data_IF_270687009858
#
_entry.id   IF_270687009858
#
_cell.length_a   1.000
_cell.length_b   1.000
_cell.length_c   1.000
_cell.angle_alpha   90.00
_cell.angle_beta   90.00
_cell.angle_gamma   90.00
#
_symmetry.space_group_name_H-M   'P 1'
#
loop_
_entity.id
_entity.type
_entity.pdbx_description
1 polymer ?
#
# COMPACT_ATOMS: atom_id res chain seq x y z
N UNK A 1 -0.05 -30.96 13.56
CA UNK A 1 -0.28 -29.69 12.52
C UNK A 1 -2.18 -29.38 11.92
N UNK A 2 -2.90 -30.54 11.80
CA UNK A 2 -3.89 -30.22 12.02
C UNK A 2 -4.23 -28.99 12.28
N UNK A 3 -4.62 -28.73 14.22
CA UNK A 3 -5.08 -27.83 14.90
C UNK A 3 -4.12 -26.59 14.52
N UNK A 4 -3.36 -26.26 13.96
CA UNK A 4 -2.85 -24.69 13.21
C UNK A 4 -3.77 -24.57 12.33
N UNK A 5 -3.56 -25.58 11.22
CA UNK A 5 -4.42 -24.70 9.83
C UNK A 5 -5.80 -25.17 10.28
N UNK A 6 -6.46 -25.78 11.38
CA UNK A 6 -8.00 -25.62 11.77
C UNK A 6 -8.02 -24.00 11.89
N UNK A 7 -7.49 -23.31 13.25
CA UNK A 7 -7.18 -22.51 13.99
C UNK A 7 -6.96 -21.02 12.56
N UNK A 8 -5.86 -21.48 11.76
CA UNK A 8 -5.48 -20.44 10.53
C UNK A 8 -6.76 -19.91 9.84
N UNK A 9 -7.71 -21.11 9.43
CA UNK A 9 -8.75 -20.60 8.67
C UNK A 9 -9.93 -20.26 9.60
N UNK A 10 -10.31 -20.70 10.55
CA UNK A 10 -10.93 -19.89 11.92
C UNK A 10 -10.98 -18.95 12.27
N UNK A 11 -9.74 -18.28 12.32
CA UNK A 11 -9.13 -17.07 12.12
C UNK A 11 -9.48 -16.20 11.32
N UNK A 12 -9.44 -16.83 9.87
CA UNK A 12 -9.52 -15.74 8.90
C UNK A 12 -11.34 -15.95 8.59
N UNK A 13 -11.75 -16.89 8.74
CA UNK A 13 -13.31 -17.42 8.41
C UNK A 13 -14.10 -15.86 9.35
N UNK A 14 -13.51 -15.84 10.53
CA UNK A 14 -14.71 -15.25 12.03
C UNK A 14 -13.82 -13.54 11.46
N UNK A 15 -12.62 -13.35 11.17
CA UNK A 15 -12.31 -11.73 10.68
C UNK A 15 -13.42 -11.71 9.30
N UNK A 16 -13.22 -12.56 8.33
CA UNK A 16 -14.51 -12.27 7.13
C UNK A 16 -15.67 -11.64 7.67
N UNK A 17 -16.23 -13.27 8.43
CA UNK A 17 -17.47 -12.98 9.03
C UNK A 17 -17.93 -11.82 9.49
N UNK A 18 -17.13 -11.18 10.40
CA UNK A 18 -17.63 -9.78 11.37
C UNK A 18 -17.34 -8.38 10.13
N UNK A 19 -16.40 -8.98 9.07
CA UNK A 19 -16.13 -7.77 8.28
C UNK A 19 -17.66 -7.87 7.42
N UNK A 20 -18.24 -9.27 6.91
CA UNK A 20 -19.17 -9.41 6.09
C UNK A 20 -21.00 -8.79 6.88
N UNK A 21 -21.08 -9.40 8.20
CA UNK A 21 -21.75 -8.44 8.82
C UNK A 21 -21.93 -7.39 8.99
N UNK A 22 -20.67 -6.64 9.29
CA UNK A 22 -20.47 -4.66 9.16
C UNK A 22 -20.79 -4.47 8.12
N UNK A 23 -20.34 -4.73 6.69
CA UNK A 23 -20.89 -4.34 5.52
C UNK A 23 -22.38 -4.67 5.14
N UNK A 24 -23.01 -5.99 5.93
CA UNK A 24 -24.76 -6.01 5.51
C UNK A 24 -25.60 -5.15 6.39
N UNK A 25 -25.11 -4.65 7.69
CA UNK A 25 -25.57 -3.55 8.63
C UNK A 25 -25.71 -2.32 7.92
N UNK A 26 -24.26 -2.04 7.25
CA UNK A 26 -23.98 -0.56 6.93
C UNK A 26 -24.95 -0.82 5.46
N UNK A 27 -25.19 -1.52 4.88
CA UNK A 27 -26.20 -1.58 3.59
C UNK A 27 -27.76 -1.53 4.13
N UNK A 28 -28.26 -2.15 5.26
CA UNK A 28 -29.38 -2.41 5.86
C UNK A 28 -29.71 -1.00 6.34
N UNK A 29 -28.46 -0.08 7.41
CA UNK A 29 -29.11 1.24 7.81
C UNK A 29 -28.76 2.36 6.54
N UNK A 30 -27.87 2.37 5.87
CA UNK A 30 -27.89 3.10 4.52
C UNK A 30 -29.05 3.05 3.47
N UNK A 31 -30.11 1.48 3.64
CA UNK A 31 -30.92 1.78 2.42
C UNK A 31 -32.03 1.49 2.52
N UNK A 32 -32.40 0.53 3.92
CA UNK A 32 -33.48 0.00 4.23
C UNK A 32 -33.90 0.93 5.86
N UNK A 33 -33.57 2.05 6.00
CA UNK A 33 -34.11 3.24 7.01
C UNK A 33 -33.90 2.59 8.30
N UNK A 34 -32.98 1.89 8.43
CA UNK A 34 -32.81 1.41 9.92
C UNK A 34 -32.02 2.25 10.68
N UNK A 35 -32.51 2.48 11.80
CA UNK A 35 -31.38 3.64 12.24
C UNK A 35 -30.39 2.54 13.44
N UNK A 36 -28.80 2.61 13.00
CA UNK A 36 -28.09 2.24 14.17
C UNK A 36 -28.05 2.51 15.46
N UNK A 37 -28.43 3.89 15.70
CA UNK A 37 -28.41 4.22 17.14
C UNK A 37 -29.19 3.69 18.28
N UNK A 38 -30.65 3.00 17.59
CA UNK A 38 -31.33 2.10 18.21
C UNK A 38 -30.44 1.29 18.89
N UNK A 39 -29.33 0.28 18.63
CA UNK A 39 -28.64 -0.32 19.44
C UNK A 39 -27.42 0.64 20.51
N UNK A 40 -27.29 1.82 20.31
CA UNK A 40 -26.76 2.36 21.11
C UNK A 40 -27.64 2.94 22.76
N UNK A 41 -28.40 3.40 21.98
CA UNK A 41 -29.47 3.92 22.57
C UNK A 41 -30.70 3.21 22.96
N UNK A 42 -31.28 2.84 24.20
CA UNK A 42 -32.59 2.48 24.39
C UNK A 42 -33.70 3.00 24.27
N UNK A 43 -33.56 4.16 24.75
CA UNK A 43 -35.18 5.16 24.22
C UNK A 43 -34.73 5.84 23.24
N UNK A 44 -35.46 6.18 22.77
CA UNK A 44 -35.76 6.93 21.47
C UNK A 44 -36.03 8.52 21.62
N UNK A 45 -36.65 8.98 22.61
CA UNK A 45 -36.37 10.23 23.13
C UNK A 45 -35.30 10.74 23.35
N UNK A 46 -33.96 10.09 23.71
CA UNK A 46 -32.53 10.42 23.76
C UNK A 46 -32.46 9.97 22.35
N UNK A 47 -32.57 9.98 21.31
CA UNK A 47 -31.81 9.84 20.22
C UNK A 47 -31.80 10.99 19.64
N UNK A 48 -30.46 10.94 18.93
CA UNK A 48 -30.65 12.32 17.49
C UNK A 48 -31.64 12.17 16.46
N UNK A 49 -31.87 11.21 16.30
CA UNK A 49 -33.47 11.16 15.24
C UNK A 49 -34.10 11.56 15.80
N UNK A 50 -34.29 11.60 17.11
CA UNK A 50 -35.36 12.34 17.40
C UNK A 50 -35.22 13.84 17.03
N UNK A 51 -34.44 14.29 17.68
CA UNK A 51 -33.62 15.89 17.61
C UNK A 51 -34.05 16.20 15.89
N UNK A 52 -33.18 15.44 15.16
CA UNK A 52 -33.04 16.16 13.75
C UNK A 52 -34.38 15.83 13.07
N UNK A 53 -35.15 14.50 12.99
CA UNK A 53 -35.96 14.20 12.28
C UNK A 53 -37.85 15.53 12.94
N UNK A 54 -37.73 15.12 14.06
CA UNK A 54 -38.75 15.46 15.39
C UNK A 54 -38.49 17.03 15.76
N UNK A 55 -37.79 17.66 16.24
CA UNK A 55 -37.45 18.76 17.13
C UNK A 55 -37.20 19.94 16.13
N UNK A 56 -36.25 19.48 15.23
CA UNK A 56 -35.58 20.42 14.36
C UNK A 56 -36.50 21.06 14.09
N UNK A 57 -37.33 20.42 12.98
CA UNK A 57 -38.37 20.92 11.94
C UNK A 57 -39.53 21.45 12.67
N UNK A 58 -39.94 20.68 14.24
CA UNK A 58 -41.04 21.71 14.90
C UNK A 58 -40.59 23.16 15.20
N UNK A 59 -39.55 22.72 15.59
CA UNK A 59 -38.34 24.48 15.59
C UNK A 59 -38.34 25.28 13.95
N UNK A 60 -38.20 24.89 13.35
CA UNK A 60 -38.20 25.45 12.11
C UNK A 60 -39.40 25.81 11.86
N UNK A 61 -40.61 25.13 11.45
CA UNK A 61 -41.98 25.68 11.45
C UNK A 61 -42.34 26.55 12.41
N UNK A 62 -41.94 26.96 13.66
CA UNK A 62 -41.96 27.88 14.71
C UNK A 62 -42.01 29.49 13.92
N UNK A 63 -40.08 29.28 13.62
CA UNK A 63 -39.27 29.74 13.22
C UNK A 63 -39.89 30.58 11.76
N UNK A 64 -40.61 29.62 10.79
CA UNK A 64 -40.92 30.33 9.72
C UNK A 64 -42.56 31.11 10.29
N UNK A 65 -43.03 30.76 10.61
CA UNK A 65 -44.29 30.90 11.04
C UNK A 65 -44.39 32.68 11.83
N UNK A 66 -43.24 32.60 12.68
CA UNK A 66 -43.01 34.11 13.39
C UNK A 66 -42.48 35.36 12.20
N UNK A 67 -41.48 34.69 11.40
CA UNK A 67 -41.01 35.33 10.20
C UNK A 67 -41.38 35.27 8.89
N UNK A 68 -42.00 34.83 8.41
CA UNK A 68 -42.00 34.38 6.96
C UNK A 68 -43.74 33.64 6.30
N UNK A 69 -44.30 33.55 6.98
CA UNK A 69 -45.96 33.23 6.90
C UNK A 69 -47.14 33.42 7.81
N UNK A 70 -47.30 33.44 8.69
CA UNK A 70 -47.85 33.34 9.87
C UNK A 70 -49.38 32.00 9.63
N UNK A 71 -48.88 31.74 9.07
CA UNK A 71 -49.54 29.97 8.94
C UNK A 71 -48.54 29.28 9.58
N UNK A 72 -49.26 28.15 10.54
CA UNK A 72 -48.86 27.11 10.98
C UNK A 72 -49.49 25.67 10.36
N UNK A 73 -48.33 24.73 10.04
CA UNK A 73 -48.90 23.53 9.40
C UNK A 73 -50.09 23.09 10.35
N UNK A 74 -51.18 22.49 9.76
CA UNK A 74 -52.35 22.14 10.03
C UNK A 74 -52.15 20.72 10.75
N UNK A 75 -51.32 20.20 10.04
CA UNK A 75 -50.83 18.62 10.42
C UNK A 75 -49.56 18.45 10.63
N UNK A 76 -49.79 18.82 12.25
CA UNK A 76 -48.40 18.42 13.35
C UNK A 76 -48.65 17.39 13.98
N UNK A 77 -47.62 16.15 14.14
CA UNK A 77 -47.35 15.57 15.58
C UNK A 77 -46.95 16.32 16.76
N UNK A 78 -46.75 17.25 16.76
CA UNK A 78 -46.48 17.96 18.61
C UNK A 78 -47.47 18.85 18.40
N UNK A 79 -47.24 19.17 19.85
CA UNK A 79 -48.17 20.80 20.76
C UNK A 79 -47.04 22.15 20.23
N UNK A 80 -48.22 22.76 19.85
CA UNK A 80 -47.31 23.96 20.08
C UNK A 80 -48.22 24.91 20.49
N UNK A 81 -47.93 25.86 21.13
CA UNK A 81 -48.33 27.36 20.85
C UNK A 81 -47.22 28.78 20.82
N UNK A 82 -47.32 29.65 20.23
CA UNK A 82 -46.79 30.72 19.79
C UNK A 82 -47.22 32.34 19.78
N UNK A 83 -47.02 32.81 21.07
CA UNK A 83 -47.89 34.14 20.98
C UNK A 83 -46.41 35.45 20.77
N UNK A 84 -47.21 36.54 20.26
CA UNK A 84 -45.81 38.23 20.15
C UNK A 84 -47.12 38.97 21.31
N UNK A 85 -47.63 38.65 22.03
CA UNK A 85 -48.90 39.75 22.96
C UNK A 85 -49.80 40.08 22.30
N UNK A 86 -50.32 40.21 21.16
CA UNK A 86 -51.21 40.78 19.87
C UNK A 86 -51.78 39.40 19.83
N UNK A 87 -51.62 38.83 19.21
CA UNK A 87 -51.82 37.29 18.66
C UNK A 87 -51.02 35.92 19.00
N UNK A 88 -52.04 34.60 19.03
CA UNK A 88 -51.67 33.79 19.49
C UNK A 88 -51.89 32.33 18.28
N UNK A 89 -51.26 31.69 17.95
CA UNK A 89 -51.31 30.19 17.49
C UNK A 89 -50.73 29.25 17.83
N UNK A 90 -51.84 28.20 18.21
CA UNK A 90 -51.61 26.95 18.73
C UNK A 90 -52.58 26.07 18.04
N UNK A 91 -52.08 24.64 18.36
CA UNK A 91 -53.22 23.27 18.15
C UNK A 91 -53.66 22.73 18.95
N UNK A 92 -53.96 23.39 20.53
CA UNK A 92 -54.70 22.62 21.71
C UNK A 92 -54.83 23.84 22.34
N UNK A 93 -56.35 23.05 22.79
CA UNK A 93 -57.48 24.03 23.06
C UNK A 93 -57.06 24.93 24.87
N UNK A 94 -56.07 24.30 25.50
CA UNK A 94 -55.81 24.82 27.08
C UNK A 94 -54.14 25.02 26.59
N UNK A 95 -53.79 26.31 25.83
CA UNK A 95 -52.58 26.37 25.41
C UNK A 95 -51.72 27.26 26.79
N UNK A 96 -51.87 27.12 28.15
CA UNK A 96 -51.52 27.27 29.33
C UNK A 96 -49.79 26.65 28.82
N UNK A 97 -48.89 26.87 29.67
CA UNK A 97 -47.31 26.54 30.05
C UNK A 97 -47.79 25.45 31.14
N UNK A 98 -48.73 25.16 32.16
CA UNK A 98 -49.27 23.83 32.70
C UNK A 98 -50.03 22.73 31.80
N UNK A 99 -50.04 22.94 30.78
CA UNK A 99 -50.35 22.22 29.90
C UNK A 99 -49.30 21.03 29.17
N UNK A 100 -48.04 22.03 28.95
CA UNK A 100 -47.04 21.89 27.70
C UNK A 100 -46.06 21.14 28.96
N UNK A 101 -45.97 21.61 29.95
CA UNK A 101 -44.81 20.80 31.00
C UNK A 101 -45.30 19.95 32.05
N UNK A 102 -46.33 19.10 31.06
CA UNK A 102 -46.94 17.57 31.39
C UNK A 102 -45.94 16.56 30.87
N UNK A 103 -45.48 17.29 29.75
CA UNK A 103 -44.19 16.44 28.92
C UNK A 103 -43.18 16.42 29.24
N UNK A 104 -42.74 16.78 30.45
CA UNK A 104 -41.55 17.07 31.13
C UNK A 104 -39.92 16.70 30.38
N UNK A 105 -40.51 15.54 30.04
CA UNK A 105 -39.15 14.68 28.83
C UNK A 105 -39.09 15.32 27.19
N UNK A 106 -40.32 16.07 26.83
CA UNK A 106 -40.19 17.09 25.36
C UNK A 106 -40.54 18.25 25.70
N UNK A 107 -40.29 19.33 26.63
CA UNK A 107 -41.07 20.43 26.53
C UNK A 107 -39.53 21.27 26.23
N UNK A 108 -39.89 21.96 25.29
CA UNK A 108 -39.17 23.27 24.83
C UNK A 108 -39.64 24.42 25.23
N UNK A 109 -39.23 25.08 25.72
CA UNK A 109 -39.83 26.73 26.08
C UNK A 109 -38.86 27.37 25.60
N UNK A 110 -39.34 29.14 25.15
CA UNK A 110 -39.18 30.15 24.82
C UNK A 110 -39.26 31.33 25.50
N UNK A 111 -38.95 31.97 26.24
CA UNK A 111 -39.44 32.76 27.13
C UNK A 111 -38.37 33.96 26.88
N UNK A 112 -38.99 35.61 27.05
CA UNK A 112 -37.97 36.53 27.21
C UNK A 112 -36.55 36.82 26.74
N UNK A 113 -36.47 35.90 25.64
CA UNK A 113 -35.46 35.77 25.09
C UNK A 113 -34.72 34.75 25.17
N UNK A 114 -34.99 33.66 26.13
CA UNK A 114 -34.26 32.48 26.76
C UNK A 114 -34.63 31.53 26.42
N UNK A 115 -34.29 30.07 26.00
CA UNK A 115 -34.59 28.79 25.55
C UNK A 115 -34.65 28.00 27.01
N UNK A 116 -35.58 27.49 27.48
CA UNK A 116 -35.51 26.16 28.71
C UNK A 116 -36.17 25.04 28.23
N UNK A 117 -35.63 24.62 29.08
CA UNK A 117 -35.97 22.55 28.42
C UNK A 117 -36.20 21.81 29.60
N UNK A 118 -37.09 20.88 29.52
CA UNK A 118 -37.41 20.16 30.82
C UNK A 118 -36.15 19.66 30.72
N UNK A 119 -36.41 18.81 32.11
CA UNK A 119 -35.00 18.44 32.89
C UNK A 119 -34.27 17.08 32.30
N UNK A 120 -35.36 16.42 31.43
CA UNK A 120 -34.73 15.29 31.06
C UNK A 120 -34.93 15.67 29.80
N UNK A 121 -34.52 16.34 28.59
CA UNK A 121 -34.53 16.96 27.40
C UNK A 121 -33.06 16.54 27.13
N UNK A 122 -33.38 15.48 25.59
CA UNK A 122 -32.38 15.64 25.26
C UNK A 122 -32.02 17.05 24.64
N UNK A 123 -31.00 17.77 25.02
CA UNK A 123 -30.12 18.76 24.18
C UNK A 123 -29.40 18.82 23.70
N UNK A 124 -28.83 17.26 23.23
CA UNK A 124 -27.40 17.25 22.56
C UNK A 124 -27.70 17.59 21.14
N UNK A 125 -26.77 18.02 20.18
CA UNK A 125 -26.67 18.69 19.10
C UNK A 125 -27.61 19.68 18.82
N UNK A 126 -28.61 20.21 19.99
CA UNK A 126 -29.86 21.07 19.44
C UNK A 126 -29.29 22.81 19.43
N UNK A 127 -28.79 23.47 18.00
CA UNK A 127 -28.46 24.91 17.83
C UNK A 127 -29.66 25.83 17.47
N UNK A 128 -30.50 26.26 19.13
CA UNK A 128 -31.32 27.04 18.40
C UNK A 128 -31.15 28.37 18.36
N UNK A 129 -31.89 29.47 17.22
CA UNK A 129 -31.51 30.99 17.09
C UNK A 129 -32.31 31.46 18.59
N UNK A 130 -31.83 32.65 18.44
CA UNK A 130 -32.69 33.74 19.65
C UNK A 130 -33.73 34.35 18.32
N UNK A 131 -35.62 34.10 19.05
CA UNK A 131 -36.46 34.94 17.99
C UNK A 131 -36.96 35.97 18.16
N UNK A 132 -36.01 36.74 19.13
CA UNK A 132 -36.29 37.87 19.66
C UNK A 132 -36.97 37.69 21.59
N UNK A 133 -37.43 39.06 21.87
CA UNK A 133 -37.31 39.06 23.07
C UNK A 133 -39.19 38.92 23.57
N UNK A 134 -40.10 39.27 22.27
CA UNK A 134 -41.15 39.69 22.07
C UNK A 134 -41.94 38.36 22.22
N UNK A 135 -40.99 37.42 21.66
CA UNK A 135 -42.22 35.91 21.48
C UNK A 135 -41.96 35.09 22.64
N UNK A 136 -43.10 34.63 22.87
CA UNK A 136 -43.56 33.31 23.79
C UNK A 136 -43.71 31.54 22.72
N UNK A 137 -43.23 30.72 22.92
CA UNK A 137 -43.06 29.77 22.34
C UNK A 137 -42.88 28.46 22.68
N UNK A 138 -43.88 27.46 23.10
CA UNK A 138 -43.78 26.29 23.69
C UNK A 138 -43.88 25.02 23.06
N UNK A 139 -43.13 24.39 22.26
CA UNK A 139 -43.10 22.92 21.63
C UNK A 139 -43.42 21.47 23.07
N UNK A 140 -44.60 20.97 22.98
CA UNK A 140 -44.59 19.41 23.25
C UNK A 140 -44.70 18.41 22.60
N UNK A 141 -43.96 16.93 22.82
CA UNK A 141 -44.25 16.05 22.39
C UNK A 141 -44.97 14.94 23.05
N UNK A 142 -46.19 14.71 22.61
CA UNK A 142 -47.45 13.68 23.39
C UNK A 142 -46.57 11.90 23.89
N UNK A 143 -47.12 11.69 24.96
CA UNK A 143 -46.68 10.48 25.51
C UNK A 143 -47.34 9.15 24.20
N UNK A 144 -48.06 9.40 23.40
CA UNK A 144 -48.65 8.98 22.38
C UNK A 144 -48.20 8.71 21.34
N UNK A 145 -47.24 9.95 20.83
CA UNK A 145 -46.22 9.77 20.03
C UNK A 145 -44.94 9.36 19.89
N UNK A 146 -44.11 9.01 21.75
CA UNK A 146 -43.03 8.40 21.93
C UNK A 146 -43.57 6.58 22.04
N UNK A 147 -44.63 6.79 22.78
CA UNK A 147 -45.21 5.16 22.50
C UNK A 147 -45.53 4.58 21.11
N UNK A 148 -45.76 5.36 20.32
CA UNK A 148 -45.69 4.99 19.12
C UNK A 148 -44.04 4.67 18.00
N UNK A 149 -43.18 5.96 18.15
CA UNK A 149 -41.90 5.52 18.07
C UNK A 149 -41.32 4.75 18.64
N UNK A 150 -41.26 4.56 19.49
CA UNK A 150 -40.80 3.42 20.43
C UNK A 150 -40.83 2.32 20.28
N UNK A 151 -42.02 1.85 19.69
CA UNK A 151 -42.26 0.61 19.61
C UNK A 151 -41.39 0.67 17.90
N UNK A 152 -41.04 1.36 17.23
CA UNK A 152 -40.34 0.94 15.44
C UNK A 152 -38.73 1.01 16.49
N UNK A 153 -38.51 2.15 17.14
CA UNK A 153 -36.88 1.97 17.73
C UNK A 153 -36.77 0.70 18.48
N UNK A 154 -37.53 0.06 18.64
CA UNK A 154 -37.39 -1.42 19.85
C UNK A 154 -37.65 -2.64 18.65
N UNK A 155 -38.20 -2.56 17.50
CA UNK A 155 -38.38 -3.42 16.24
C UNK A 155 -37.03 -3.53 15.41
N UNK A 156 -36.50 -2.09 15.15
CA UNK A 156 -34.79 -1.62 14.55
C UNK A 156 -34.23 -1.99 15.54
N UNK A 157 -34.43 -1.88 16.79
CA UNK A 157 -32.72 -2.41 18.33
C UNK A 157 -32.87 -3.94 17.55
N UNK A 158 -34.52 -4.30 17.57
CA UNK A 158 -34.24 -6.11 17.54
C UNK A 158 -33.70 -6.42 16.51
N UNK A 159 -33.67 -6.02 15.34
CA UNK A 159 -33.77 -6.70 13.98
C UNK A 159 -31.82 -6.59 14.17
N UNK A 160 -31.36 -5.63 14.47
CA UNK A 160 -29.91 -5.09 14.43
C UNK A 160 -28.89 -5.83 15.83
N UNK A 161 -29.83 -5.85 17.06
CA UNK A 161 -29.14 -6.62 17.69
C UNK A 161 -28.30 -7.39 17.79
N UNK A 162 -28.57 -8.90 17.20
CA UNK A 162 -27.87 -10.31 16.67
C UNK A 162 -26.82 -10.05 16.31
N UNK A 163 -26.74 -8.66 14.73
CA UNK A 163 -25.65 -9.11 14.23
C UNK A 163 -24.78 -8.06 14.60
N UNK A 164 -24.79 -7.06 15.44
CA UNK A 164 -23.67 -6.30 16.11
C UNK A 164 -23.09 -7.46 17.38
N UNK A 165 -23.87 -8.21 18.00
CA UNK A 165 -23.35 -9.39 19.28
C UNK A 165 -22.26 -10.36 18.36
N UNK A 166 -23.04 -10.63 17.29
CA UNK A 166 -22.43 -11.63 16.16
C UNK A 166 -20.91 -10.84 15.88
N UNK A 167 -20.69 -9.69 15.13
CA UNK A 167 -19.63 -9.06 15.23
C UNK A 167 -18.80 -9.12 16.01
N UNK A 168 -19.20 -8.38 17.58
CA UNK A 168 -18.06 -8.29 18.17
C UNK A 168 -17.68 -9.96 19.12
N UNK A 169 -18.76 -11.07 18.86
CA UNK A 169 -18.17 -12.46 19.01
C UNK A 169 -17.17 -12.91 18.17
N UNK A 170 -16.85 -12.73 17.01
CA UNK A 170 -16.57 -12.83 15.60
C UNK A 170 -15.49 -12.35 15.82
N UNK A 171 -14.88 -10.82 16.34
CA UNK A 171 -14.12 -10.18 16.42
C UNK A 171 -13.03 -10.49 17.32
N UNK A 172 -13.51 -11.14 18.64
CA UNK A 172 -12.89 -11.41 19.94
C UNK A 172 -12.54 -12.60 19.96
N UNK A 173 -13.20 -13.76 19.06
CA UNK A 173 -12.24 -15.34 19.02
C UNK A 173 -11.79 -15.08 17.72
N UNK A 174 -11.53 -14.00 16.81
CA UNK A 174 -10.48 -13.77 15.43
C UNK A 174 -9.40 -13.71 16.37
N UNK A 175 -9.26 -12.31 17.02
CA UNK A 175 -8.19 -11.80 17.99
C UNK A 175 -7.74 -13.49 18.51
N UNK A 176 -8.70 -14.00 19.82
CA UNK A 176 -7.54 -15.28 20.21
C UNK A 176 -7.37 -16.38 19.39
N UNK A 177 -7.29 -16.34 18.44
CA UNK A 177 -6.91 -17.02 17.18
C UNK A 177 -5.56 -16.39 16.98
N UNK A 178 -6.01 -15.32 16.09
CA UNK A 178 -4.67 -14.64 15.70
C UNK A 178 -3.66 -14.30 16.82
N UNK A 179 -3.68 -14.31 17.85
CA UNK A 179 -2.50 -13.82 18.94
C UNK A 179 -1.92 -15.46 19.17
N UNK A 180 -2.65 -16.73 18.91
CA UNK A 180 -2.80 -17.63 19.45
C UNK A 180 -1.46 -18.29 18.02
N UNK A 181 -1.73 -18.18 16.79
CA UNK A 181 -1.14 -18.42 16.02
C UNK A 181 0.00 -17.59 15.87
N UNK A 182 0.04 -15.99 16.19
CA UNK A 182 1.05 -15.39 16.84
C UNK A 182 2.09 -16.14 17.28
N UNK A 183 1.76 -16.76 18.31
CA UNK A 183 2.72 -17.05 19.45
C UNK A 183 3.31 -18.90 18.88
N UNK A 184 2.11 -19.83 18.15
CA UNK A 184 2.44 -20.79 17.76
C UNK A 184 2.99 -20.93 15.81
N UNK A 185 3.24 -20.08 15.55
CA UNK A 185 3.90 -19.78 13.96
C UNK A 185 5.27 -20.19 14.00
N UNK A 186 5.85 -21.30 13.32
CA UNK A 186 7.07 -21.28 13.47
C UNK A 186 7.61 -22.52 13.92
N UNK A 187 6.82 -22.75 15.42
CA UNK A 187 7.36 -23.56 16.38
C UNK A 187 6.58 -25.39 16.20
N UNK A 188 7.34 -26.05 16.70
CA UNK A 188 7.03 -27.32 16.76
C UNK A 188 6.38 -27.74 17.95
N UNK A 189 5.68 -28.88 18.56
CA UNK A 189 5.57 -29.49 19.70
C UNK A 189 6.82 -30.13 20.39
N UNK A 190 7.22 -30.65 19.84
CA UNK A 190 8.59 -31.43 20.20
C UNK A 190 9.89 -30.62 20.13
N UNK A 191 10.00 -29.67 19.42
CA UNK A 191 10.93 -28.64 19.10
C UNK A 191 10.54 -27.41 19.75
N UNK A 192 11.96 -26.77 20.19
CA UNK A 192 11.94 -25.13 21.01
C UNK A 192 12.34 -24.24 19.35
N UNK A 193 13.01 -25.16 18.51
CA UNK A 193 13.59 -24.44 17.20
C UNK A 193 12.56 -23.66 16.60
N UNK A 194 13.22 -22.63 15.56
CA UNK A 194 12.22 -22.23 14.83
C UNK A 194 12.23 -22.39 13.63
N UNK A 195 11.13 -23.33 13.24
CA UNK A 195 10.87 -23.83 11.55
C UNK A 195 10.31 -22.64 10.96
N UNK A 196 11.48 -21.94 9.82
CA UNK A 196 10.63 -21.09 8.42
C UNK A 196 9.59 -22.30 7.60
N UNK A 197 8.68 -21.39 7.25
CA UNK A 197 8.12 -21.94 5.85
C UNK A 197 8.82 -21.35 4.69
N UNK A 198 8.56 -22.59 3.34
CA UNK A 198 9.00 -22.07 2.26
C UNK A 198 8.51 -20.77 1.88
N UNK A 199 7.26 -20.29 2.23
CA UNK A 199 7.02 -18.76 2.03
C UNK A 199 7.81 -17.86 2.73
N UNK A 200 8.73 -18.05 3.37
CA UNK A 200 9.45 -16.70 3.93
C UNK A 200 11.07 -17.14 3.21
N UNK A 201 10.96 -17.15 1.87
CA UNK A 201 12.07 -17.32 1.54
C UNK A 201 11.95 -15.88 0.31
N UNK A 202 11.17 -15.37 0.29
CA UNK A 202 9.96 -13.89 -0.43
C UNK A 202 10.61 -12.84 0.52
N UNK A 203 11.61 -11.62 -0.17
CA UNK A 203 11.97 -10.65 0.11
C UNK A 203 10.58 -10.07 1.12
N UNK A 204 11.54 -9.34 1.90
CA UNK A 204 10.72 -8.95 3.75
C UNK A 204 9.60 -7.72 2.86
N UNK A 205 10.57 -6.91 1.68
CA UNK A 205 9.71 -5.75 1.49
C UNK A 205 8.65 -5.81 -0.11
N UNK A 206 8.60 -6.86 -0.44
CA UNK A 206 7.51 -7.57 -1.74
C UNK A 206 6.73 -8.36 -0.67
N UNK A 207 6.72 -9.27 0.24
CA UNK A 207 5.47 -9.74 1.10
C UNK A 207 4.87 -8.02 1.74
N UNK A 208 5.80 -7.45 2.44
CA UNK A 208 4.79 -5.62 2.83
C UNK A 208 4.35 -5.00 1.49
N UNK A 209 4.71 -5.03 0.59
CA UNK A 209 3.81 -4.55 -0.93
C UNK A 209 3.02 -5.87 -1.24
N UNK A 210 2.72 -7.04 -1.04
CA UNK A 210 1.82 -8.27 -1.52
C UNK A 210 0.72 -7.84 -0.56
N UNK A 211 0.90 -7.58 1.21
CA UNK A 211 0.24 -7.16 2.23
C UNK A 211 -0.41 -6.48 2.15
N UNK A 212 -0.05 -5.42 1.66
CA UNK A 212 -0.67 -3.51 1.71
C UNK A 212 -1.47 -3.82 -0.37
N UNK A 213 -1.33 -4.42 -1.59
CA UNK A 213 -2.06 -4.37 -1.94
C UNK A 213 -3.15 -5.52 -2.11
N UNK A 214 -3.11 -6.35 -1.10
CA UNK A 214 -4.25 -7.06 -1.19
C UNK A 214 -5.50 -6.03 -0.05
N UNK A 215 -4.91 -5.25 1.03
CA UNK A 215 -5.48 -5.05 1.72
C UNK A 215 -6.60 -3.83 0.63
N UNK A 216 -5.85 -2.57 -0.36
CA UNK A 216 -6.07 -1.88 -1.09
C UNK A 216 -6.88 -2.54 -1.71
N UNK A 217 -6.71 -3.95 -2.47
CA UNK A 217 -7.84 -4.43 -3.62
C UNK A 217 -8.91 -4.78 -2.62
N UNK A 218 -8.94 -5.57 -1.46
CA UNK A 218 -10.06 -5.99 -0.87
C UNK A 218 -11.30 -4.08 -0.83
N UNK A 219 -10.27 -3.13 -0.51
CA UNK A 219 -11.20 -1.95 0.17
C UNK A 219 -11.58 -1.53 -1.75
N UNK A 220 -11.05 -1.24 -2.80
CA UNK A 220 -11.26 -1.45 -3.99
C UNK A 220 -12.49 -2.03 -4.31
N UNK A 221 -12.60 -3.84 -4.03
CA UNK A 221 -13.68 -4.06 -5.17
C UNK A 221 -15.01 -3.81 -4.18
N UNK A 222 -15.19 -3.62 -2.50
CA UNK A 222 -16.20 -3.24 -1.63
C UNK A 222 -16.67 -2.17 -2.38
N UNK A 223 -15.73 -1.17 -2.33
CA UNK A 223 -16.07 0.57 -3.02
C UNK A 223 -16.88 0.72 -4.14
N UNK A 224 -16.18 -0.19 -5.15
CA UNK A 224 -16.91 -0.28 -6.29
C UNK A 224 -17.84 -0.81 -6.23
N UNK A 225 -18.10 -2.23 -5.49
CA UNK A 225 -19.32 -3.15 -5.68
C UNK A 225 -20.81 -2.26 -5.14
N UNK A 226 -20.78 -1.09 -4.03
CA UNK A 226 -21.55 -0.25 -3.39
C UNK A 226 -22.16 0.87 -4.48
N UNK A 227 -21.23 1.20 -5.02
CA UNK A 227 -21.10 2.53 -6.09
C UNK A 227 -22.03 2.22 -7.60
N UNK A 228 -21.62 0.68 -7.99
CA UNK A 228 -21.80 0.73 -8.78
C UNK A 228 -23.36 -0.08 -8.77
N UNK A 229 -23.75 -0.62 -7.93
CA UNK A 229 -25.03 -0.99 -7.28
C UNK A 229 -25.77 0.07 -6.84
N UNK A 230 -25.74 1.40 -6.83
CA UNK A 230 -26.26 2.71 -5.95
C UNK A 230 -27.66 3.00 -6.47
N UNK A 231 -28.08 2.49 -7.74
CA UNK A 231 -29.56 3.12 -8.59
C UNK A 231 -30.04 1.79 -8.41
N UNK A 232 -29.83 0.51 -7.29
CA UNK A 232 -30.91 -0.71 -7.40
C UNK A 232 -30.89 -1.15 -5.83
N UNK A 233 -30.39 -0.01 -5.05
CA UNK A 233 -30.21 -0.67 -3.61
C UNK A 233 -31.95 0.60 -2.99
N UNK A 234 -32.55 0.95 -3.36
CA UNK A 234 -33.61 1.68 -2.57
C UNK A 234 -34.82 0.43 -3.00
N UNK A 235 -34.99 -0.93 -3.58
CA UNK A 235 -35.75 -1.78 -3.28
C UNK A 235 -35.60 -2.88 -2.35
N UNK A 236 -36.28 -3.64 -2.34
CA UNK A 236 -36.01 -5.01 -1.67
C UNK A 236 -34.99 -5.74 -2.67
N UNK A 237 -34.34 -6.58 -1.37
CA UNK A 237 -33.15 -7.57 -1.48
C UNK A 237 -33.10 -8.53 -2.68
N UNK A 238 -33.19 -8.24 -4.29
CA UNK A 238 -33.25 -9.06 -5.07
C UNK A 238 -32.38 -10.53 -5.36
N UNK A 239 -33.09 -11.59 -5.53
CA UNK A 239 -31.78 -12.78 -5.51
C UNK A 239 -30.78 -12.23 -5.91
N UNK A 240 -30.40 -11.46 -7.00
CA UNK A 240 -28.94 -11.20 -8.13
C UNK A 240 -28.07 -10.87 -6.51
N UNK A 241 -29.08 -9.62 -5.63
CA UNK A 241 -27.87 -9.06 -4.72
C UNK A 241 -27.45 -10.33 -3.71
N UNK A 242 -28.47 -11.11 -3.43
CA UNK A 242 -27.85 -12.27 -2.35
C UNK A 242 -26.65 -13.20 -2.71
N UNK A 243 -27.08 -13.42 -4.18
CA UNK A 243 -25.88 -14.50 -5.06
C UNK A 243 -23.98 -13.26 -4.94
N UNK A 244 -24.40 -11.79 -5.28
CA UNK A 244 -23.23 -11.01 -4.97
C UNK A 244 -22.73 -10.95 -3.66
N UNK A 245 -23.24 -10.67 -2.90
CA UNK A 245 -23.01 -10.96 -1.21
C UNK A 245 -22.29 -12.12 -0.82
N UNK A 246 -22.70 -13.05 -1.41
CA UNK A 246 -22.15 -14.68 -0.90
C UNK A 246 -20.79 -14.64 -1.61
N UNK A 247 -20.64 -14.16 -3.31
CA UNK A 247 -19.39 -13.89 -3.76
C UNK A 247 -18.55 -13.17 -2.93
N UNK A 248 -18.46 -12.01 -2.79
CA UNK A 248 -18.52 -11.04 -1.86
C UNK A 248 -17.58 -11.49 -0.34
N UNK A 249 -18.21 -12.19 0.03
CA UNK A 249 -17.59 -12.94 1.54
C UNK A 249 -16.32 -14.24 0.75
N UNK A 250 -17.20 -15.01 -0.33
CA UNK A 250 -16.08 -15.76 -0.72
C UNK A 250 -14.64 -15.06 -0.98
N UNK A 251 -14.67 -14.31 -1.65
CA UNK A 251 -13.57 -13.34 -2.27
C UNK A 251 -12.41 -13.12 -1.16
N UNK A 252 -13.85 -11.85 0.32
CA UNK A 252 -13.22 -11.14 1.56
C UNK A 252 -12.57 -12.43 1.97
N UNK A 253 -13.14 -13.80 2.54
CA UNK A 253 -12.43 -14.66 3.15
C UNK A 253 -11.03 -15.39 2.30
N UNK A 254 -10.84 -14.96 0.77
CA UNK A 254 -9.83 -15.62 0.45
C UNK A 254 -8.73 -14.60 1.01
N UNK A 255 -9.12 -13.32 0.99
CA UNK A 255 -8.34 -12.03 0.69
C UNK A 255 -7.79 -12.34 2.21
N UNK A 256 -8.30 -12.42 3.09
CA UNK A 256 -8.15 -12.73 4.77
C UNK A 256 -7.18 -13.58 4.69
N UNK A 257 -7.39 -15.08 4.00
CA UNK A 257 -6.31 -16.08 4.28
C UNK A 257 -4.76 -15.63 3.94
N UNK A 258 -5.17 -15.48 2.51
CA UNK A 258 -3.77 -14.72 1.97
C UNK A 258 -3.25 -13.96 2.93
N UNK A 259 -3.94 -12.37 3.35
CA UNK A 259 -3.30 -11.39 4.07
C UNK A 259 -2.80 -11.99 5.48
N UNK A 260 -3.55 -12.98 6.31
CA UNK A 260 -2.93 -14.10 7.42
C UNK A 260 -1.28 -14.50 6.72
N UNK A 261 -1.54 -15.15 6.04
CA UNK A 261 -0.18 -15.91 5.26
C UNK A 261 0.91 -15.33 5.75
N UNK A 262 0.89 -14.04 4.87
CA UNK A 262 1.72 -12.79 4.36
C UNK A 262 2.50 -12.25 5.88
N UNK A 263 1.17 -12.03 6.63
CA UNK A 263 1.53 -11.61 7.72
C UNK A 263 2.23 -13.09 9.16
N UNK A 264 2.19 -13.81 9.36
CA UNK A 264 2.22 -14.88 9.71
C UNK A 264 4.06 -15.46 8.95
N UNK A 265 4.29 -15.04 7.66
CA UNK A 265 5.55 -14.97 7.52
C UNK A 265 6.64 -14.29 7.82
N UNK A 266 5.88 -12.58 7.59
CA UNK A 266 7.12 -11.53 8.70
C UNK A 266 6.95 -12.10 9.98
N UNK A 267 5.80 -12.72 10.73
CA UNK A 267 5.88 -12.78 12.23
C UNK A 267 7.44 -14.01 12.69
N UNK A 268 7.13 -14.65 11.50
CA UNK A 268 8.27 -16.09 11.06
C UNK A 268 9.47 -15.19 11.30
N UNK A 269 9.79 -14.22 10.21
CA UNK A 269 11.06 -13.66 10.01
C UNK A 269 11.53 -12.49 11.27
N UNK A 270 10.54 -11.62 11.88
CA UNK A 270 10.94 -11.13 12.88
C UNK A 270 11.29 -11.87 14.28
N UNK A 271 10.78 -13.03 14.57
CA UNK A 271 11.01 -14.25 15.85
C UNK A 271 12.87 -14.72 14.98
N UNK A 272 13.03 -14.90 13.71
CA UNK A 272 14.31 -15.21 13.40
C UNK A 272 15.48 -14.20 13.57
N UNK A 273 14.67 -12.79 13.56
CA UNK A 273 15.81 -11.57 13.78
C UNK A 273 16.08 -11.35 12.26
N UNK A 274 15.93 -11.76 11.20
CA UNK A 274 16.08 -11.83 9.73
C UNK A 274 14.99 -10.53 8.91
N UNK A 275 13.95 -10.06 9.62
CA UNK A 275 12.89 -9.60 8.86
C UNK A 275 13.49 -8.73 7.62
N UNK A 276 15.06 -7.29 8.57
CA UNK A 276 15.30 -6.33 7.75
C UNK A 276 16.69 -7.17 7.11
N UNK A 277 17.17 -7.93 7.71
CA UNK A 277 18.30 -8.62 7.22
C UNK A 277 18.27 -9.03 5.44
N UNK A 278 16.96 -9.74 5.63
CA UNK A 278 16.41 -10.53 3.91
C UNK A 278 15.33 -8.94 3.56
N UNK A 279 15.43 -8.34 3.74
CA UNK A 279 15.33 -7.00 2.52
C UNK A 279 16.07 -7.00 1.43
N UNK A 280 14.82 -7.07 0.06
CA UNK A 280 15.45 -6.93 -1.19
C UNK A 280 16.30 -5.46 -0.95
N UNK A 281 15.55 -4.34 -0.82
CA UNK A 281 16.00 -3.04 -0.24
C UNK A 281 17.59 -2.70 0.16
N UNK A 282 17.26 -3.52 1.29
CA UNK A 282 18.88 -3.80 2.09
C UNK A 282 20.18 -4.44 1.40
N UNK A 283 19.43 -5.48 0.68
CA UNK A 283 20.55 -6.23 -0.31
C UNK A 283 20.77 -5.35 -1.26
N UNK A 284 20.02 -4.37 -1.96
CA UNK A 284 20.74 -3.49 -3.20
C UNK A 284 21.36 -2.15 -3.30
N UNK A 285 21.09 -1.82 -1.24
CA UNK A 285 21.41 -0.88 -0.87
C UNK A 285 22.93 -0.98 -0.58
N UNK A 286 23.38 -2.51 0.81
CA UNK A 286 24.27 -2.59 0.60
C UNK A 286 25.36 -3.06 -0.58
N UNK A 287 25.35 -3.69 -1.90
CA UNK A 287 25.77 -3.65 -2.76
C UNK A 287 26.13 -2.19 -3.65
N UNK A 288 25.32 -1.44 -3.09
CA UNK A 288 25.41 -0.09 -3.42
C UNK A 288 26.35 0.39 -2.60
N UNK A 289 26.48 0.33 -1.67
CA UNK A 289 27.64 0.70 -0.60
C UNK A 289 28.53 0.03 -0.92
N UNK A 290 28.94 -1.46 -0.68
CA UNK A 290 29.77 -1.82 -0.76
C UNK A 290 30.63 -1.78 -2.34
N UNK A 291 30.19 -1.48 -3.41
CA UNK A 291 30.56 -1.17 -4.51
C UNK A 291 31.51 0.58 -3.94
N UNK A 292 30.16 1.34 -3.58
CA UNK A 292 31.09 2.18 -3.29
C UNK A 292 32.47 2.29 -1.96
N UNK A 293 32.18 1.60 -1.34
CA UNK A 293 33.24 1.05 -0.60
C UNK A 293 34.84 0.51 -0.86
N UNK A 294 34.37 -0.13 -2.15
CA UNK A 294 35.35 -0.84 -2.83
C UNK A 294 36.34 -0.34 -3.22
N UNK A 295 35.69 0.65 -4.41
CA UNK A 295 36.30 2.10 -5.02
C UNK A 295 37.63 2.85 -4.14
N UNK A 296 36.90 3.29 -2.56
CA UNK A 296 37.73 3.70 -1.66
C UNK A 296 38.91 2.85 -0.89
N UNK A 297 38.47 1.88 -0.58
CA UNK A 297 39.23 0.61 -0.28
C UNK A 297 40.30 -0.01 -0.56
N UNK A 298 40.31 0.74 -1.95
CA UNK A 298 41.35 -0.23 -3.43
C UNK A 298 41.07 -1.68 -3.70
N UNK A 299 40.02 -2.28 -2.95
CA UNK A 299 40.21 -3.66 -3.50
C UNK A 299 39.65 -3.85 -5.35
N UNK A 300 38.87 -3.13 -5.75
CA UNK A 300 38.82 -2.86 -6.93
C UNK A 300 39.95 -2.68 -7.68
N UNK A 301 40.92 -1.82 -7.84
CA UNK A 301 41.96 -1.48 -8.60
C UNK A 301 43.26 -2.50 -8.44
N UNK A 302 43.38 -3.69 -7.08
CA UNK A 302 44.36 -4.88 -6.53
C UNK A 302 44.58 -5.42 -8.78
N UNK A 303 44.26 -5.58 -9.18
CA UNK A 303 44.45 -5.77 -10.50
C UNK A 303 45.56 -5.05 -11.75
N UNK A 304 44.90 -4.00 -11.08
CA UNK A 304 45.29 -2.43 -12.07
C UNK A 304 45.84 -1.50 -10.94
N UNK A 305 46.94 -1.54 -11.02
CA UNK A 305 47.89 -0.70 -9.99
C UNK A 305 48.01 0.52 -10.68
N UNK A 306 47.93 0.59 -11.77
CA UNK A 306 48.48 1.93 -13.27
C UNK A 306 47.05 2.23 -12.89
N UNK A 307 45.95 2.21 -12.57
CA UNK A 307 44.66 3.00 -13.00
C UNK A 307 44.45 3.19 -11.35
N UNK A 308 44.81 2.65 -10.55
CA UNK A 308 44.78 2.67 -9.19
C UNK A 308 45.00 4.13 -8.96
N UNK A 309 45.89 4.37 -9.24
CA UNK A 309 46.73 5.62 -8.62
C UNK A 309 45.99 7.03 -9.38
N UNK A 310 45.77 6.84 -10.40
CA UNK A 310 45.32 7.42 -11.59
C UNK A 310 43.48 7.85 -11.26
N UNK A 311 43.12 7.15 -10.67
CA UNK A 311 41.68 7.17 -9.88
C UNK A 311 41.19 7.63 -8.77
N UNK A 312 42.49 7.60 -7.77
CA UNK A 312 43.14 8.62 -6.08
C UNK A 312 43.18 9.70 -6.60
N UNK A 313 43.64 10.08 -7.63
CA UNK A 313 43.96 11.46 -8.35
C UNK A 313 43.29 12.16 -8.83
N UNK A 314 42.30 11.40 -9.28
CA UNK A 314 40.71 12.19 -10.03
C UNK A 314 39.89 12.02 -8.74
N UNK A 315 39.83 11.37 -7.97
CA UNK A 315 39.02 11.71 -6.75
C UNK A 315 39.30 12.84 -6.08
N UNK A 316 40.45 13.11 -5.78
CA UNK A 316 41.13 14.27 -4.91
C UNK A 316 40.72 15.53 -5.98
N UNK A 317 41.21 15.55 -7.20
CA UNK A 317 41.08 16.93 -7.93
C UNK A 317 39.21 16.85 -7.99
N UNK A 318 38.53 16.61 -8.09
CA UNK A 318 36.78 16.44 -7.93
C UNK A 318 36.20 17.13 -6.62
N UNK A 319 37.22 16.23 -5.68
CA UNK A 319 36.56 16.95 -4.21
C UNK A 319 37.99 18.40 -3.86
N UNK A 320 38.37 18.54 -4.18
CA UNK A 320 39.24 19.63 -3.91
C UNK A 320 38.82 20.95 -5.04
N UNK A 321 38.14 20.65 -6.34
CA UNK A 321 37.27 21.82 -7.06
C UNK A 321 36.04 21.91 -6.41
N UNK A 322 35.27 20.82 -6.38
CA UNK A 322 33.94 20.93 -5.39
C UNK A 322 34.32 21.78 -3.70
N UNK A 323 35.68 21.99 -3.38
CA UNK A 323 35.71 22.98 -1.61
C UNK A 323 35.70 24.32 -2.49
N UNK A 324 36.89 24.45 -3.92
CA UNK A 324 37.07 25.66 -4.76
C UNK A 324 36.17 26.44 -4.77
N UNK A 325 34.46 25.55 -5.35
CA UNK A 325 33.04 26.01 -5.71
C UNK A 325 32.42 26.34 -4.80
N UNK A 326 32.34 25.93 -3.48
CA UNK A 326 32.22 26.75 -2.26
C UNK A 326 32.98 27.58 -1.70
N UNK A 327 34.55 27.58 -1.65
CA UNK A 327 35.01 28.83 -1.50
C UNK A 327 34.72 30.16 -2.20
N UNK A 328 34.61 29.69 -4.02
CA UNK A 328 34.25 31.28 -4.38
C UNK A 328 32.57 31.37 -4.28
N UNK A 329 31.69 30.34 -4.07
CA UNK A 329 30.61 31.12 -3.28
C UNK A 329 30.73 32.24 -2.12
N UNK A 330 31.15 31.74 -0.97
CA UNK A 330 31.43 32.16 0.12
C UNK A 330 32.72 33.87 -0.59
N UNK A 331 32.98 33.73 -0.97
CA UNK A 331 34.07 35.14 -1.62
C UNK A 331 33.68 35.73 -2.54
N UNK A 332 32.66 36.15 -2.84
CA UNK A 332 31.62 36.40 -4.01
C UNK A 332 31.15 37.96 -3.84
N UNK A 333 31.68 38.79 -2.20
CA UNK A 333 31.15 39.82 -2.36
C UNK A 333 32.38 40.40 -2.29
N UNK A 334 33.75 39.79 -1.66
CA UNK A 334 34.97 40.01 -1.35
C UNK A 334 35.63 41.02 -2.85
N UNK A 335 36.64 41.78 -2.57
CA UNK A 335 37.53 41.73 -3.64
C UNK A 335 38.73 40.69 -3.79
N UNK A 336 38.60 39.69 -2.94
CA UNK A 336 39.42 38.34 -3.38
C UNK A 336 38.67 37.12 -4.32
N UNK A 337 37.31 37.24 -4.78
CA UNK A 337 36.74 35.96 -5.53
C UNK A 337 37.59 35.52 -6.47
N UNK A 338 38.79 36.31 -7.34
CA UNK A 338 39.58 35.44 -7.99
C UNK A 338 40.15 34.60 -7.71
N UNK A 339 41.14 34.66 -6.67
CA UNK A 339 41.63 33.69 -6.25
C UNK A 339 41.21 32.44 -6.19
N UNK A 340 40.31 31.67 -5.95
CA UNK A 340 39.84 30.17 -6.34
C UNK A 340 40.01 29.56 -7.39
N UNK A 341 39.90 31.03 -8.62
CA UNK A 341 39.81 30.55 -9.95
C UNK A 341 41.67 30.32 -10.59
N UNK A 342 42.04 31.27 -9.97
CA UNK A 342 43.57 30.78 -10.34
C UNK A 342 44.28 29.87 -9.31
N UNK A 343 43.99 29.18 -8.13
CA UNK A 343 43.86 27.77 -7.95
C UNK A 343 43.45 26.46 -8.20
N UNK A 344 42.17 27.06 -9.01
CA UNK A 344 41.74 25.98 -9.58
C UNK A 344 42.56 25.78 -10.76
N UNK A 345 43.30 26.74 -11.50
CA UNK A 345 44.13 26.35 -12.79
C UNK A 345 45.30 25.91 -12.30
N UNK A 346 45.72 26.37 -11.11
CA UNK A 346 46.88 25.18 -10.75
C UNK A 346 46.64 24.18 -10.42
N UNK A 347 45.07 23.91 -9.56
CA UNK A 347 45.26 22.45 -9.55
C UNK A 347 44.66 21.44 -10.50
N UNK A 348 44.40 22.06 -12.01
CA UNK A 348 44.11 21.35 -13.08
C UNK A 348 45.35 21.29 -13.82
N UNK A 349 46.21 22.19 -14.12
CA UNK A 349 48.01 22.09 -14.54
C UNK A 349 48.42 20.90 -13.36
N UNK A 350 48.19 20.79 -11.98
CA UNK A 350 48.91 19.65 -11.20
C UNK A 350 48.01 18.55 -11.56
N UNK A 351 46.71 17.81 -11.99
CA UNK A 351 46.26 17.11 -12.21
C UNK A 351 46.79 16.18 -13.98
N UNK A 352 46.70 17.31 -14.32
CA UNK A 352 46.97 17.04 -16.11
C UNK A 352 48.67 16.23 -15.98
N UNK A 353 49.55 17.32 -15.53
CA UNK A 353 51.00 16.69 -15.15
C UNK A 353 50.99 15.33 -14.53
N UNK A 354 50.50 15.08 -13.17
CA UNK A 354 50.35 13.65 -12.30
C UNK A 354 49.83 12.85 -13.46
N UNK A 355 49.18 13.06 -14.06
CA UNK A 355 48.18 12.34 -15.13
C UNK A 355 49.07 11.67 -15.96
N UNK A 356 49.60 12.44 -16.72
CA UNK A 356 50.51 12.62 -17.60
C UNK A 356 51.42 10.71 -17.90
N UNK A 357 52.21 11.21 -16.90
CA UNK A 357 53.16 9.62 -16.41
C UNK A 357 52.62 8.34 -16.59
N UNK A 358 51.39 8.16 -16.04
CA UNK A 358 50.23 7.22 -16.07
C UNK A 358 49.68 6.85 -17.63
N UNK A 359 49.09 7.81 -18.01
CA UNK A 359 48.90 7.48 -19.41
C UNK A 359 50.40 7.18 -20.37
N UNK A 360 51.22 7.96 -20.19
CA UNK A 360 52.33 7.08 -21.11
C UNK A 360 52.85 5.85 -20.75
N UNK A 361 53.04 5.31 -19.24
CA UNK A 361 53.84 3.91 -18.95
C UNK A 361 52.00 3.17 -19.40
N UNK A 362 51.10 3.30 -18.96
CA UNK A 362 49.46 2.34 -19.62
C UNK A 362 49.63 2.34 -21.34
N UNK A 363 49.76 3.89 -22.07
CA UNK A 363 50.44 3.55 -23.62
C UNK A 363 51.79 2.89 -23.90
N UNK A 364 52.47 3.32 -23.13
CA UNK A 364 53.98 1.72 -23.09
C UNK A 364 53.47 0.38 -22.88
N UNK A 365 52.70 -0.14 -21.81
CA UNK A 365 52.91 -1.17 -21.91
C UNK A 365 51.70 -1.71 -23.06
N UNK A 366 50.58 -0.80 -23.70
CA UNK A 366 50.05 -1.41 -24.21
C UNK A 366 50.57 -1.66 -25.82
N UNK A 367 51.41 -0.37 -26.51
CA UNK A 367 52.07 -0.80 -27.71
C UNK A 367 53.13 -2.31 -27.40
N UNK A 368 53.82 -2.03 -26.46
CA UNK A 368 54.16 -3.75 -25.85
C UNK A 368 53.97 -4.62 -26.15
N UNK A 369 51.93 -4.86 -25.65
CA UNK A 369 51.53 -6.07 -25.63
C UNK A 369 51.30 -6.30 -27.51
N UNK A 370 50.93 -5.06 -28.15
CA UNK A 370 50.17 -4.78 -29.58
C UNK A 370 51.25 -5.45 -30.05
N UNK A 371 52.82 -5.06 -29.84
CA UNK A 371 53.66 -5.83 -30.75
C UNK A 371 54.45 -7.06 -30.51
N UNK A 372 54.04 -7.49 -29.54
CA UNK A 372 54.30 -8.85 -28.98
C UNK A 372 53.25 -10.07 -29.60
N UNK A 373 51.78 -9.33 -29.43
CA UNK A 373 50.67 -10.20 -30.62
C UNK A 373 51.06 -10.11 -32.24
N UNK A 374 51.45 -8.79 -32.22
CA UNK A 374 51.89 -9.06 -33.86
C UNK A 374 53.23 -9.80 -34.26
N UNK A 375 53.94 -9.51 -33.44
CA UNK A 375 55.55 -10.78 -33.68
C UNK A 375 54.79 -12.32 -33.82
N UNK A 376 54.03 -12.63 -32.64
CA UNK A 376 53.20 -14.18 -32.84
C UNK A 376 52.36 -14.29 -33.75
N UNK A 377 51.37 -13.20 -34.23
CA UNK A 377 51.00 -13.55 -35.73
C UNK A 377 51.46 -13.95 -36.76
N UNK A 378 52.70 -12.90 -36.70
CA UNK A 378 53.71 -13.06 -38.27
C UNK A 378 54.40 -14.38 -38.27
N UNK A 379 54.81 -14.75 -36.58
CA UNK A 379 55.76 -16.01 -36.35
C UNK A 379 54.56 -17.32 -36.62
N UNK A 380 53.24 -17.26 -36.24
CA UNK A 380 52.43 -18.36 -36.45
C UNK A 380 52.12 -18.23 -38.43
N UNK A 381 52.04 -17.16 -38.88
CA UNK A 381 51.79 -17.46 -40.58
C UNK A 381 53.49 -17.68 -41.05
N UNK A 382 54.38 -17.60 -40.45
CA UNK A 382 55.59 -18.04 -41.17
C UNK A 382 55.73 -19.47 -41.01
N UNK A 383 54.94 -20.16 -40.10
CA UNK A 383 55.81 -21.54 -39.19
C UNK A 383 54.69 -21.99 -40.30
N UNK A 384 53.60 -21.49 -40.68
CA UNK A 384 52.21 -22.33 -41.35
C UNK A 384 53.00 -22.40 -42.76
N UNK A 385 53.34 -20.59 -43.55
CA UNK A 385 53.85 -21.39 -44.71
C UNK A 385 55.11 -21.56 -45.05
N UNK A 386 56.07 -21.84 -44.04
CA UNK A 386 57.20 -22.88 -43.96
C UNK A 386 57.02 -24.44 -43.76
N UNK A 387 55.95 -24.92 -42.92
CA UNK A 387 55.72 -26.13 -42.85
C UNK A 387 54.89 -26.15 -43.88
N UNK A 388 53.74 -25.71 -44.73
CA UNK A 388 53.09 -25.89 -45.68
C UNK A 388 54.20 -26.07 -47.12
N UNK A 389 55.09 -25.28 -47.10
CA UNK A 389 56.49 -25.33 -47.94
C UNK A 389 57.01 -26.71 -48.30
N UNK A 390 57.21 -26.78 -46.77
CA UNK A 390 57.82 -28.14 -46.55
C UNK A 390 57.02 -29.87 -46.43
N UNK A 391 55.69 -29.54 -46.37
CA UNK A 391 54.78 -30.75 -47.09
C UNK A 391 54.32 -30.89 -48.41
N UNK A 392 54.45 -29.34 -48.95
CA UNK A 392 54.19 -29.43 -50.52
C UNK A 392 55.11 -30.09 -51.50
N UNK A 393 56.47 -29.77 -51.37
CA UNK A 393 57.52 -30.37 -52.05
C UNK A 393 57.53 -31.68 -52.17
N UNK A 394 57.59 -32.70 -50.97
CA UNK A 394 57.65 -34.15 -50.70
C UNK A 394 56.27 -34.53 -51.43
N UNK A 395 55.45 -34.22 -51.02
CA UNK A 395 53.83 -34.43 -51.76
C UNK A 395 53.74 -34.24 -53.48
N UNK A 396 54.04 -33.29 -53.76
CA UNK A 396 54.39 -33.35 -55.45
C UNK A 396 55.07 -34.30 -55.80
N UNK A 397 56.01 -34.57 -55.25
CA UNK A 397 56.84 -35.61 -55.96
C UNK A 397 57.14 -36.96 -55.61
N UNK A 398 56.01 -37.26 -54.62
CA UNK A 398 55.38 -38.46 -54.10
C UNK A 398 53.96 -38.72 -55.40
N UNK A 399 53.16 -37.77 -55.70
CA UNK A 399 52.23 -37.47 -56.58
C UNK A 399 52.64 -37.95 -57.69
N UNK A 400 53.64 -37.32 -58.41
CA UNK A 400 54.84 -37.08 -59.55
C UNK A 400 55.38 -38.65 -59.61
N UNK A 401 55.83 -39.03 -58.91
CA UNK A 401 56.11 -40.34 -59.41
C UNK A 401 55.33 -41.64 -59.10
N UNK A 402 54.28 -41.57 -58.01
CA UNK A 402 52.84 -42.36 -58.45
C UNK A 402 51.86 -42.38 -59.69
N UNK A 403 51.86 -40.78 -60.09
CA UNK A 403 51.60 -40.90 -61.59
C UNK A 403 52.41 -41.49 -62.68
N UNK A 404 53.12 -41.19 -62.69
CA UNK A 404 54.38 -42.22 -63.50
C UNK A 404 54.50 -43.33 -63.53
N UNK A 405 54.33 -43.81 -62.53
CA UNK A 405 54.27 -45.35 -62.00
C UNK A 405 52.83 -45.84 -62.60
N UNK A 406 51.83 -45.46 -62.79
CA UNK A 406 50.48 -45.73 -62.97
C UNK A 406 50.09 -45.80 -64.21
N UNK A 407 51.49 -45.50 -64.75
CA UNK A 407 51.51 -45.22 -66.67
C UNK A 407 52.35 -46.17 -67.11
N UNK A 408 53.05 -47.04 -66.34
CA UNK A 408 54.27 -48.48 -66.65
C UNK A 408 53.32 -49.71 -66.73
N UNK A 409 53.90 -50.72 -68.26
CA UNK A 409 53.29 -51.41 -68.46
C UNK A 409 53.61 -52.68 -67.82
N UNK A 410 52.63 -53.63 -67.11
CA UNK A 410 53.76 -55.16 -66.86
C UNK A 410 53.85 -54.71 -65.34
N UNK A 411 52.92 -54.29 -64.91
CA UNK A 411 53.00 -53.77 -62.99
C UNK A 411 51.93 -55.17 -62.39
N UNK A 412 52.16 -55.93 -61.15
CA UNK A 412 51.15 -56.78 -61.10
C UNK A 412 49.98 -56.13 -60.38
N UNK A 413 49.00 -57.06 -60.34
CA UNK A 413 47.57 -56.87 -59.72
C UNK A 413 47.64 -56.22 -58.98
N UNK A 414 48.24 -56.25 -57.58
CA UNK A 414 48.74 -56.13 -56.06
C UNK A 414 49.46 -54.84 -56.12
N UNK A 415 49.89 -54.30 -56.86
CA UNK A 415 50.84 -52.77 -56.70
C UNK A 415 50.10 -51.88 -57.72
N UNK A 416 49.32 -52.56 -58.70
CA UNK A 416 48.62 -51.44 -59.34
C UNK A 416 47.01 -50.93 -58.44
N UNK A 417 47.15 -52.55 -57.68
CA UNK A 417 45.50 -51.37 -55.99
C UNK A 417 46.53 -50.53 -55.19
N UNK A 418 48.18 -50.96 -54.88
CA UNK A 418 48.27 -49.57 -53.80
C UNK A 418 48.99 -48.62 -54.66
N UNK A 419 49.18 -48.28 -56.18
CA UNK A 419 48.69 -47.18 -56.88
C UNK A 419 47.82 -46.07 -57.05
N UNK A 420 46.61 -47.09 -57.28
CA UNK A 420 45.07 -46.38 -57.35
C UNK A 420 44.68 -45.74 -55.93
N UNK A 421 45.28 -46.28 -54.43
CA UNK A 421 45.05 -45.95 -53.66
C UNK A 421 45.36 -44.73 -52.94
N UNK A 422 47.03 -44.71 -53.88
CA UNK A 422 47.97 -43.21 -53.55
C UNK A 422 47.53 -42.48 -54.20
N UNK A 423 46.56 -42.76 -55.70
CA UNK A 423 46.67 -41.54 -56.51
C UNK A 423 45.36 -41.11 -56.35
N UNK A 424 44.61 -41.47 -55.15
CA UNK A 424 42.99 -40.75 -54.94
C UNK A 424 43.18 -39.81 -53.91
#
# INVERSE_FOLDING_TARGET
KATKIIVFILCAALAAAAWMITVFVAYQTTYQSLNIESVLLKQYKDSNDFIYNHVLPAYNDVYQTIYESGKMPKDCEYYYYVSNGDKSYTNVSNANKAFFAKYDDAFYSYERGVWSFGAKTNTNSLSLQNIGSDFTVYIAFSDAFFNKHQQVWQTERDALLPYVESIIICLILSLLFFIWSICVTGRKPKDKQLHLSKFDKIYSDILLVVFAGLTIAAFCIIYNYFNYNSNIWYGKISAYNMYAFALLGVCTFAMFMLSLAVFLSMVRKIKAKKLLKHSLIFTICYKIYDFFRSLFDGRTFNKYPLTKSLFYRQMLFIVLSFVLVLLTLALVRTPVFIAPFLLEAVLIYWFIKGSRKTYDDINKGFNESLEEQMRAERMKIALVTNVSHDLKTPLTSIISYVDLISKEEGLTDTVRDYVSILAE
#
